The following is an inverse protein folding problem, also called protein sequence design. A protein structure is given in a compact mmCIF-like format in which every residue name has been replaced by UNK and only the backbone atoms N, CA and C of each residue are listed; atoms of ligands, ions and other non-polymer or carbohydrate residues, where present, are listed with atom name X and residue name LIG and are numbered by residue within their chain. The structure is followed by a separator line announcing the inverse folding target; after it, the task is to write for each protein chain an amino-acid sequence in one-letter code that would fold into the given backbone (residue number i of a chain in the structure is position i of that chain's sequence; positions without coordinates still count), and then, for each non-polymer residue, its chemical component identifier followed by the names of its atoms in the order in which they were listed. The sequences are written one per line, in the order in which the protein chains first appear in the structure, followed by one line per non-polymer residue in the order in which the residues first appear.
data_IF_416385803379
#
_entry.id   IF_416385803379
#
_cell.length_a   1.000
_cell.length_b   1.000
_cell.length_c   1.000
_cell.angle_alpha   90.00
_cell.angle_beta   90.00
_cell.angle_gamma   90.00
#
_symmetry.space_group_name_H-M   'P 1'
#
loop_
_entity.id
_entity.type
_entity.pdbx_description
1 polymer ?
#
# COMPACT_ATOMS: atom_id res chain seq x y z
N UNK A 1 12.10 -24.27 59.60
CA UNK A 1 11.28 -24.16 58.62
C UNK A 1 10.90 -22.89 57.94
N UNK A 2 12.02 -21.75 57.74
CA UNK A 2 11.67 -20.64 57.06
C UNK A 2 13.17 -19.63 55.81
N UNK A 3 13.68 -21.32 55.35
CA UNK A 3 15.02 -20.99 54.35
C UNK A 3 14.07 -21.28 52.57
N UNK A 4 12.89 -22.31 52.92
CA UNK A 4 12.37 -22.54 51.73
C UNK A 4 10.97 -22.19 51.67
N UNK A 5 10.65 -21.12 52.14
CA UNK A 5 9.58 -19.97 52.21
C UNK A 5 10.04 -18.97 51.26
N UNK A 6 10.95 -18.57 51.93
CA UNK A 6 11.81 -16.98 51.64
C UNK A 6 12.08 -17.56 49.82
N UNK A 7 12.88 -18.31 49.50
CA UNK A 7 13.34 -18.56 48.21
C UNK A 7 11.77 -18.76 47.15
N UNK A 8 10.84 -19.28 47.77
CA UNK A 8 9.98 -20.08 46.61
C UNK A 8 9.27 -18.04 46.07
N UNK A 9 9.08 -17.08 47.41
CA UNK A 9 8.46 -15.81 47.36
C UNK A 9 9.22 -15.00 46.19
N UNK A 10 10.28 -15.12 47.02
CA UNK A 10 11.51 -14.10 45.56
C UNK A 10 11.60 -14.82 44.29
N UNK A 11 11.28 -16.15 43.95
CA UNK A 11 11.29 -16.54 42.56
C UNK A 11 9.81 -16.20 41.95
N UNK A 12 8.43 -15.52 42.75
CA UNK A 12 7.77 -15.65 42.06
C UNK A 12 7.11 -14.11 41.80
N UNK A 13 8.00 -13.16 42.59
CA UNK A 13 8.14 -12.05 42.71
C UNK A 13 9.31 -11.29 41.10
N UNK A 14 9.73 -12.15 41.10
CA UNK A 14 10.96 -12.25 39.79
C UNK A 14 9.77 -12.46 38.63
N UNK A 15 9.56 -13.67 38.52
CA UNK A 15 8.70 -13.81 37.64
C UNK A 15 7.41 -12.78 36.89
N UNK A 16 6.78 -11.69 37.91
CA UNK A 16 6.05 -10.80 37.82
C UNK A 16 6.78 -9.66 36.90
N UNK A 17 7.86 -9.61 36.89
CA UNK A 17 8.69 -8.21 36.50
C UNK A 17 9.08 -8.04 35.05
N UNK A 18 8.90 -9.19 34.31
CA UNK A 18 9.47 -8.87 33.38
C UNK A 18 8.20 -8.82 32.19
N UNK A 19 7.32 -8.43 32.29
CA UNK A 19 6.27 -7.59 31.34
C UNK A 19 6.25 -6.65 30.93
N UNK A 20 7.35 -5.86 31.14
CA UNK A 20 7.93 -4.50 30.43
C UNK A 20 8.49 -4.84 29.19
N UNK A 21 7.44 -5.24 28.52
CA UNK A 21 7.67 -5.15 26.72
C UNK A 21 8.46 -4.05 26.45
N UNK A 22 9.36 -4.23 25.92
CA UNK A 22 10.28 -3.20 25.60
C UNK A 22 9.50 -2.94 24.32
N UNK A 23 8.80 -1.49 24.30
CA UNK A 23 7.90 -0.94 23.20
C UNK A 23 9.22 -1.39 22.02
N UNK A 24 8.99 -2.01 21.02
CA UNK A 24 9.19 -2.17 19.44
C UNK A 24 9.61 -0.95 18.79
N UNK A 25 10.44 -0.86 17.63
CA UNK A 25 11.04 -0.09 16.86
C UNK A 25 9.64 0.85 16.12
N UNK A 26 8.76 -0.69 15.88
CA UNK A 26 7.01 -0.86 15.10
C UNK A 26 6.70 0.42 15.80
N UNK A 27 6.34 0.12 17.19
CA UNK A 27 5.62 1.03 18.51
C UNK A 27 5.94 2.25 18.11
N UNK A 28 7.49 2.70 18.52
CA UNK A 28 7.81 3.81 18.35
C UNK A 28 7.42 4.87 16.95
N UNK A 29 7.53 3.99 15.76
CA UNK A 29 6.83 4.63 14.77
C UNK A 29 5.72 4.75 14.50
N UNK A 30 4.64 4.26 15.34
CA UNK A 30 3.44 4.49 15.22
C UNK A 30 2.75 5.75 16.07
N UNK A 31 3.94 5.25 17.28
CA UNK A 31 3.38 6.32 18.32
C UNK A 31 3.89 7.84 18.01
N UNK A 32 5.26 7.87 17.17
CA UNK A 32 5.70 8.94 16.53
C UNK A 32 4.50 9.43 15.72
N UNK A 33 4.04 8.85 14.98
CA UNK A 33 3.26 9.24 13.90
C UNK A 33 1.75 9.82 14.50
N UNK A 34 1.72 8.87 15.24
CA UNK A 34 -0.16 9.54 15.95
C UNK A 34 0.24 10.61 16.79
N UNK A 35 1.10 10.65 17.34
CA UNK A 35 1.62 12.21 18.09
C UNK A 35 1.89 13.43 16.89
N UNK A 36 2.50 12.84 16.20
CA UNK A 36 2.61 14.17 14.73
C UNK A 36 1.61 14.56 13.94
N UNK A 37 0.55 13.50 13.80
CA UNK A 37 -0.75 13.45 13.67
C UNK A 37 -2.02 14.54 14.19
N UNK A 38 -1.58 13.95 15.28
CA UNK A 38 -2.83 14.71 16.92
C UNK A 38 -2.75 15.92 16.45
N UNK A 39 -1.33 16.01 16.75
CA UNK A 39 -0.57 18.03 16.77
C UNK A 39 -0.36 18.59 15.93
N UNK A 40 -0.88 18.14 14.45
CA UNK A 40 -0.02 18.63 12.95
C UNK A 40 -0.38 19.98 12.75
N UNK A 41 -1.20 20.53 13.20
CA UNK A 41 -1.71 22.48 13.14
C UNK A 41 -1.29 23.25 13.73
N UNK A 42 -0.61 22.45 15.01
CA UNK A 42 0.07 23.18 15.90
C UNK A 42 1.80 23.19 15.48
N UNK A 43 2.07 22.29 14.88
CA UNK A 43 3.55 22.36 14.68
C UNK A 43 4.11 23.07 14.04
N UNK A 44 5.23 24.14 14.25
CA UNK A 44 5.81 24.55 13.26
C UNK A 44 6.66 23.72 12.56
N UNK A 45 7.40 24.80 11.32
CA UNK A 45 8.40 23.68 10.46
C UNK A 45 9.54 22.99 10.87
N UNK A 46 10.00 23.40 11.53
CA UNK A 46 11.31 22.98 12.27
C UNK A 46 10.91 21.93 13.29
N UNK A 47 9.90 21.94 14.05
CA UNK A 47 9.10 20.85 14.64
C UNK A 47 8.55 19.60 13.29
N UNK A 48 8.60 19.72 12.44
CA UNK A 48 7.80 19.25 11.43
C UNK A 48 8.96 18.17 10.81
N UNK A 49 10.15 18.85 10.84
CA UNK A 49 11.56 18.71 9.85
C UNK A 49 11.90 18.05 10.79
N UNK A 50 12.32 18.27 12.64
CA UNK A 50 12.61 16.75 13.64
C UNK A 50 11.85 15.78 13.69
N UNK A 51 10.77 16.05 13.72
CA UNK A 51 9.99 14.64 13.40
C UNK A 51 10.06 13.77 12.39
N UNK A 52 10.07 14.43 11.29
CA UNK A 52 10.97 13.91 10.23
C UNK A 52 11.57 12.37 10.13
N UNK A 53 12.85 13.68 10.61
CA UNK A 53 14.27 13.11 10.83
C UNK A 53 14.19 12.10 11.87
N UNK A 54 13.61 12.15 12.97
CA UNK A 54 13.09 10.91 14.02
C UNK A 54 12.32 9.81 13.77
N UNK A 55 11.79 9.81 12.49
CA UNK A 55 11.20 9.25 12.23
C UNK A 55 11.88 8.08 10.63
N UNK A 56 12.77 9.08 10.42
CA UNK A 56 13.71 8.21 9.09
C UNK A 56 15.05 7.90 10.24
N UNK A 57 15.24 7.61 11.74
CA UNK A 57 15.95 7.00 12.51
C UNK A 57 15.38 5.70 12.78
N UNK A 58 13.82 5.84 13.40
CA UNK A 58 13.38 4.47 13.42
C UNK A 58 12.83 3.55 12.17
N UNK A 59 12.57 4.42 11.15
CA UNK A 59 12.89 3.62 9.73
C UNK A 59 13.82 2.74 9.33
N UNK A 60 15.25 3.40 9.78
CA UNK A 60 16.29 2.88 9.37
C UNK A 60 16.77 1.36 10.56
N UNK A 61 16.09 1.66 11.74
CA UNK A 61 16.89 0.82 12.62
C UNK A 61 15.50 -0.12 12.07
N UNK A 62 14.55 -0.32 11.67
CA UNK A 62 13.33 -1.02 11.45
C UNK A 62 13.38 -2.03 10.40
N UNK A 63 14.22 -1.17 9.03
CA UNK A 63 14.55 -1.76 7.73
C UNK A 63 15.60 -2.70 8.32
N UNK A 64 16.84 -2.43 9.17
CA UNK A 64 17.67 -3.02 9.58
C UNK A 64 18.08 -4.04 10.07
N UNK A 65 16.65 -4.29 10.70
CA UNK A 65 16.18 -5.66 11.31
C UNK A 65 14.57 -5.85 10.85
N UNK A 66 14.29 -5.70 10.17
CA UNK A 66 13.21 -6.19 8.88
C UNK A 66 12.60 -7.28 9.30
N UNK A 67 13.36 -8.46 9.51
CA UNK A 67 13.42 -9.87 9.46
C UNK A 67 13.17 -10.35 11.03
N UNK A 68 13.02 -9.59 11.81
CA UNK A 68 12.51 -9.59 13.17
C UNK A 68 11.57 -9.12 13.10
N UNK A 69 10.38 -8.36 12.75
CA UNK A 69 9.37 -8.12 13.36
C UNK A 69 8.14 -9.05 12.45
N UNK A 70 7.46 -9.14 13.07
CA UNK A 70 6.34 -9.71 12.42
C UNK A 70 5.81 -9.54 10.96
N UNK A 71 4.43 -10.25 10.66
CA UNK A 71 3.88 -9.31 9.51
C UNK A 71 3.26 -8.18 9.49
N UNK A 72 2.13 -8.44 10.84
CA UNK A 72 1.29 -7.47 11.60
C UNK A 72 2.31 -6.37 12.17
N UNK A 73 3.30 -6.21 12.30
CA UNK A 73 4.33 -5.21 13.06
C UNK A 73 4.35 -4.35 11.69
N UNK A 74 4.70 -5.43 10.68
CA UNK A 74 5.32 -4.75 8.89
C UNK A 74 4.40 -3.73 8.33
N UNK A 75 3.16 -4.33 8.47
CA UNK A 75 1.91 -4.07 7.91
C UNK A 75 1.64 -2.64 8.95
N UNK A 76 1.47 -2.63 10.17
CA UNK A 76 1.25 -1.59 11.11
C UNK A 76 2.01 -0.13 11.03
N UNK A 77 3.54 -0.33 10.37
CA UNK A 77 4.45 0.26 9.88
C UNK A 77 4.14 0.96 8.55
N UNK A 78 3.91 -0.10 7.82
CA UNK A 78 3.36 0.32 6.53
C UNK A 78 2.18 1.50 6.40
N UNK A 79 1.17 1.09 7.25
CA UNK A 79 -0.24 1.53 7.23
C UNK A 79 0.25 3.39 8.57
N UNK A 80 1.16 3.47 9.40
CA UNK A 80 1.96 4.83 10.38
C UNK A 80 2.39 5.88 8.72
N UNK A 81 3.02 4.80 8.04
CA UNK A 81 3.74 5.49 6.76
C UNK A 81 2.55 6.26 6.02
N UNK A 82 1.59 5.54 5.92
CA UNK A 82 0.66 6.07 5.07
C UNK A 82 -0.51 7.39 5.55
N UNK A 83 -0.40 7.07 6.83
CA UNK A 83 -1.09 8.12 7.43
C UNK A 83 -0.51 9.07 7.63
N UNK A 84 0.93 9.07 7.96
CA UNK A 84 1.97 10.83 8.16
C UNK A 84 1.94 11.41 6.69
N UNK A 85 2.53 10.58 5.28
CA UNK A 85 2.62 10.88 4.39
C UNK A 85 1.08 11.80 3.63
N UNK A 86 0.16 10.98 3.98
CA UNK A 86 -1.17 11.49 3.97
C UNK A 86 -1.32 13.13 4.46
N UNK A 87 -1.15 13.07 6.23
CA UNK A 87 -1.03 14.26 6.51
C UNK A 87 0.07 15.28 6.12
N UNK A 88 0.72 14.82 5.64
CA UNK A 88 2.16 15.90 4.91
C UNK A 88 1.06 16.21 3.48
N UNK A 89 0.39 15.58 2.96
CA UNK A 89 -0.64 15.95 1.39
C UNK A 89 -0.92 16.63 1.89
N UNK A 90 -2.04 16.43 2.61
CA UNK A 90 -2.84 17.41 3.30
C UNK A 90 -2.26 18.87 3.89
N UNK A 91 -1.43 18.63 4.13
CA UNK A 91 -0.47 20.47 5.20
C UNK A 91 -0.34 21.46 3.59
N UNK A 92 0.58 20.72 2.64
CA UNK A 92 1.03 20.88 1.35
C UNK A 92 -0.17 21.66 0.70
N UNK A 93 -1.44 20.81 0.87
CA UNK A 93 -2.31 21.24 0.01
C UNK A 93 -3.67 22.27 0.36
N UNK A 94 -3.52 22.41 2.00
CA UNK A 94 -4.21 23.79 3.16
C UNK A 94 -3.12 25.02 2.78
N UNK A 95 -1.65 24.72 2.51
CA UNK A 95 -0.67 26.02 2.58
C UNK A 95 -0.83 26.76 1.24
N UNK A 96 -1.16 25.85 0.17
CA UNK A 96 -1.22 26.14 -1.00
C UNK A 96 -2.82 26.84 -1.03
N UNK A 97 -3.03 28.57 -0.95
CA UNK A 97 -4.07 28.99 -0.92
C UNK A 97 -5.10 29.11 -2.51
N UNK A 98 -6.38 28.59 -1.83
CA UNK A 98 -7.58 29.11 -2.95
C UNK A 98 -7.41 28.19 -4.18
N UNK A 99 -8.38 27.21 -4.39
CA UNK A 99 -8.38 26.31 -5.89
C UNK A 99 -8.63 25.21 -5.34
N UNK A 100 -7.65 24.18 -4.01
CA UNK A 100 -7.68 23.16 -4.02
C UNK A 100 -8.41 22.15 -3.18
N UNK A 101 -9.27 22.86 -2.44
CA UNK A 101 -10.56 22.03 -1.69
C UNK A 101 -11.64 20.97 -2.55
N UNK A 102 -11.30 21.23 -3.87
CA UNK A 102 -11.67 20.37 -4.89
C UNK A 102 -11.13 19.06 -5.24
N UNK A 103 -9.48 19.74 -4.39
CA UNK A 103 -8.35 18.42 -5.25
C UNK A 103 -8.55 17.74 -3.44
N UNK A 104 -8.88 18.29 -2.64
CA UNK A 104 -8.74 17.44 -1.29
C UNK A 104 -10.08 16.35 -1.41
N UNK A 105 -10.80 16.59 -2.54
CA UNK A 105 -12.12 15.92 -2.42
C UNK A 105 -11.56 14.53 -3.79
N UNK A 106 -10.48 15.03 -4.32
CA UNK A 106 -10.23 13.95 -5.53
C UNK A 106 -9.15 13.22 -5.45
N UNK A 107 -8.28 13.24 -3.27
CA UNK A 107 -7.35 12.86 -3.04
C UNK A 107 -7.83 10.76 -3.33
N UNK A 108 -8.89 10.69 -2.64
CA UNK A 108 -9.26 9.37 -2.84
C UNK A 108 -9.03 8.55 -4.11
N UNK A 109 -9.99 9.53 -5.37
CA UNK A 109 -9.45 8.99 -6.55
C UNK A 109 -7.99 8.82 -6.74
N UNK A 110 -7.41 9.82 -6.62
CA UNK A 110 -6.20 9.95 -6.92
C UNK A 110 -4.88 8.62 -6.18
N UNK A 111 -5.28 8.31 -4.67
CA UNK A 111 -5.22 7.32 -4.39
C UNK A 111 -5.09 5.93 -5.16
N UNK A 112 -6.90 5.83 -5.24
CA UNK A 112 -7.31 5.14 -6.26
C UNK A 112 -6.34 4.66 -7.48
N UNK A 113 -5.98 5.69 -8.44
CA UNK A 113 -5.41 5.58 -9.45
C UNK A 113 -3.66 5.16 -9.08
N UNK A 114 -3.39 5.43 -8.53
CA UNK A 114 -1.83 5.35 -7.59
C UNK A 114 -2.12 3.47 -7.42
N UNK A 115 -2.87 2.78 -6.74
CA UNK A 115 -2.46 1.93 -6.41
C UNK A 115 -2.68 0.86 -7.36
N UNK A 116 -3.59 1.21 -8.25
CA UNK A 116 -4.23 0.44 -9.57
C UNK A 116 -3.16 0.73 -10.61
N UNK A 117 -2.34 1.62 -10.67
CA UNK A 117 -0.84 1.69 -11.68
C UNK A 117 -0.27 1.12 -10.90
N UNK A 118 0.29 0.47 -9.76
CA UNK A 118 1.11 -0.25 -8.89
C UNK A 118 1.10 -1.82 -8.69
N UNK A 119 -0.63 -2.16 -9.03
CA UNK A 119 -1.10 -3.46 -8.90
C UNK A 119 -1.06 -4.14 -10.44
N UNK A 120 -0.98 -2.70 -11.52
CA UNK A 120 -1.27 -3.23 -12.58
C UNK A 120 -0.24 -3.75 -13.49
N UNK A 121 1.01 -4.15 -13.30
CA UNK A 121 1.90 -4.61 -13.95
C UNK A 121 2.52 -5.92 -13.44
N UNK A 122 1.60 -7.20 -13.43
CA UNK A 122 2.13 -8.24 -13.49
C UNK A 122 0.35 -9.17 -13.67
N UNK A 123 -0.24 -8.93 -14.90
CA UNK A 123 -1.36 -9.64 -15.48
C UNK A 123 -1.21 -10.39 -17.04
N UNK A 124 -0.78 -11.33 -16.25
CA UNK A 124 -0.39 -12.82 -17.08
C UNK A 124 -2.03 -12.91 -18.19
N UNK A 125 -2.20 -12.39 -19.31
CA UNK A 125 -2.76 -12.38 -20.62
C UNK A 125 -2.75 -13.73 -20.38
N UNK A 126 -3.77 -14.90 -19.59
CA UNK A 126 -3.59 -16.36 -20.02
C UNK A 126 -4.46 -16.13 -21.34
N UNK A 127 -4.20 -16.89 -22.65
CA UNK A 127 -5.34 -17.23 -23.72
C UNK A 127 -6.37 -18.16 -22.97
N UNK A 128 -6.98 -17.43 -23.11
CA UNK A 128 -8.75 -18.31 -23.46
C UNK A 128 -9.10 -18.50 -24.47
N UNK A 129 -8.08 -19.66 -24.94
CA UNK A 129 -8.97 -20.69 -25.77
C UNK A 129 -10.07 -21.29 -25.55
N UNK A 130 -11.16 -20.91 -26.13
CA UNK A 130 -12.57 -21.66 -25.98
C UNK A 130 -13.48 -21.11 -26.95
N UNK A 131 -13.77 -20.99 -28.29
CA UNK A 131 -15.42 -21.36 -28.79
C UNK A 131 -14.93 -21.73 -29.64
N UNK A 132 -15.18 -23.40 -29.57
CA UNK A 132 -15.42 -24.76 -30.89
C UNK A 132 -17.02 -24.45 -31.03
N UNK A 133 -17.67 -24.25 -32.05
CA UNK A 133 -19.09 -23.99 -32.03
C UNK A 133 -19.16 -24.63 -33.87
N UNK A 134 -18.85 -26.01 -33.82
CA UNK A 134 -18.92 -26.41 -34.93
C UNK A 134 -20.43 -27.13 -35.06
N UNK A 135 -20.92 -27.60 -35.89
CA UNK A 135 -22.49 -28.11 -36.18
C UNK A 135 -23.38 -26.94 -36.32
N UNK A 136 -23.91 -27.27 -37.82
CA UNK A 136 -24.54 -28.15 -38.75
C UNK A 136 -25.85 -27.39 -39.65
N UNK A 137 -25.14 -27.44 -40.97
CA UNK A 137 -26.79 -28.56 -42.21
C UNK A 137 -28.15 -27.27 -42.29
N UNK A 138 -28.20 -27.30 -43.93
CA UNK A 138 -27.65 -27.41 -44.45
C UNK A 138 -28.52 -27.14 -46.03
N UNK A 139 -28.23 -27.35 -47.14
CA UNK A 139 -29.01 -27.13 -48.56
C UNK A 139 -28.94 -26.26 -49.41
N UNK A 140 -28.47 -26.45 -50.63
CA UNK A 140 -28.51 -27.05 -51.66
C UNK A 140 -27.15 -26.86 -53.05
N UNK A 141 -26.96 -27.27 -53.58
CA UNK A 141 -26.02 -26.63 -54.54
C UNK A 141 -26.12 -26.79 -55.86
N UNK A 142 -26.26 -25.88 -56.89
CA UNK A 142 -26.50 -25.89 -58.35
C UNK A 142 -26.09 -24.86 -58.77
N UNK A 143 -24.41 -24.77 -59.48
CA UNK A 143 -23.79 -25.16 -60.60
C UNK A 143 -24.60 -24.06 -61.97
N UNK A 144 -23.75 -23.31 -62.57
CA UNK A 144 -23.46 -23.06 -63.93
C UNK A 144 -22.67 -21.97 -64.11
N UNK A 145 -21.36 -21.76 -64.86
CA UNK A 145 -20.24 -20.93 -65.14
C UNK A 145 -20.32 -20.12 -66.29
N UNK A 146 -19.46 -19.65 -67.23
CA UNK A 146 -18.42 -19.06 -66.77
C UNK A 146 -18.49 -17.13 -67.50
N UNK A 147 -17.39 -16.45 -66.88
CA UNK A 147 -16.44 -15.68 -67.80
C UNK A 147 -17.45 -14.46 -68.29
N UNK A 148 -16.78 -12.71 -68.31
CA UNK A 148 -15.65 -12.05 -68.78
C UNK A 148 -15.14 -10.90 -68.18
N UNK A 149 -14.13 -10.22 -67.67
CA UNK A 149 -12.96 -9.79 -68.37
C UNK A 149 -13.74 -8.11 -68.37
N UNK A 150 -13.55 -6.94 -67.64
CA UNK A 150 -11.84 -6.57 -68.26
C UNK A 150 -11.88 -5.38 -66.84
N UNK A 151 -10.51 -4.97 -66.60
CA UNK A 151 -9.79 -4.17 -66.81
C UNK A 151 -9.21 -2.80 -66.19
N UNK A 152 -7.93 -2.85 -66.23
CA UNK A 152 -7.02 -1.31 -65.39
C UNK A 152 -7.55 -1.12 -64.37
N UNK A 153 -6.55 -0.66 -63.78
CA UNK A 153 -5.02 -0.46 -64.00
C UNK A 153 -4.93 1.51 -63.51
N UNK A 154 -4.49 1.59 -62.33
CA UNK A 154 -3.26 1.93 -62.49
C UNK A 154 -3.47 3.70 -62.44
N UNK A 155 -3.27 4.76 -61.59
CA UNK A 155 -2.61 5.75 -61.89
C UNK A 155 -3.71 6.92 -61.54
N UNK A 156 -3.17 8.13 -60.02
CA UNK A 156 -2.25 8.90 -59.63
C UNK A 156 -1.88 8.82 -58.14
#
# INVERSE_FOLDING_TARGET
MKRSGLIRMLAVTLGVLMLAGCATTADKINDLVDDTIKNSKELTQEEWEARDKKLQEYLKEFQENKDAYTEEERESVDYALGKYYGEQIKLGIRQAKEGIEDFMEKIPGFIDGFVEGLGGSDGDEEPTDTADQSDAAGGQPDADVPVQSTGSGRTI
#
